data_IF_680420101446
#
_entry.id   IF_680420101446
#
_cell.length_a   1.000
_cell.length_b   1.000
_cell.length_c   1.000
_cell.angle_alpha   90.00
_cell.angle_beta   90.00
_cell.angle_gamma   90.00
#
_symmetry.space_group_name_H-M   'P 1'
#
loop_
_entity.id
_entity.type
_entity.pdbx_description
1 polymer ?
#
# COMPACT_ATOMS: atom_id res chain seq x y z
N UNK A 1 -23.21 11.51 -25.19
CA UNK A 1 -22.62 11.55 -24.07
C UNK A 1 -21.84 12.92 -23.83
N UNK A 2 -22.41 13.29 -22.38
CA UNK A 2 -21.95 14.88 -22.12
C UNK A 2 -20.82 14.60 -21.19
N UNK A 3 -19.70 15.06 -21.91
CA UNK A 3 -18.56 15.11 -20.56
C UNK A 3 -18.85 16.00 -20.01
N UNK A 4 -18.93 16.03 -18.55
CA UNK A 4 -18.78 17.09 -17.27
C UNK A 4 -18.02 18.00 -17.79
N UNK A 5 -18.24 19.06 -17.65
CA UNK A 5 -17.67 20.54 -17.32
C UNK A 5 -16.31 20.55 -16.61
N UNK A 6 -16.09 19.87 -15.39
CA UNK A 6 -15.71 19.40 -14.72
C UNK A 6 -14.03 18.79 -14.86
N UNK A 7 -14.77 17.89 -16.07
CA UNK A 7 -13.03 17.08 -16.34
C UNK A 7 -12.14 18.10 -16.84
N UNK A 8 -12.56 18.93 -18.05
CA UNK A 8 -11.54 20.12 -18.53
C UNK A 8 -10.77 20.45 -17.34
N UNK A 9 -10.94 20.98 -16.69
CA UNK A 9 -9.99 22.03 -15.35
C UNK A 9 -9.33 20.95 -15.04
N UNK A 10 -9.09 19.67 -14.66
CA UNK A 10 -8.81 18.63 -14.03
C UNK A 10 -7.58 18.26 -14.71
N UNK A 11 -7.69 18.21 -15.97
CA UNK A 11 -6.69 17.97 -17.14
C UNK A 11 -6.29 18.80 -17.61
N UNK A 12 -6.41 20.13 -17.18
CA UNK A 12 -5.47 21.15 -17.87
C UNK A 12 -4.91 21.66 -16.65
N UNK A 13 -4.84 21.29 -15.43
CA UNK A 13 -3.62 21.34 -14.04
C UNK A 13 -2.91 19.98 -14.09
N UNK A 14 -3.32 18.60 -14.60
CA UNK A 14 -2.52 18.07 -14.60
C UNK A 14 -1.11 18.06 -16.09
N UNK A 15 -1.91 18.56 -17.12
CA UNK A 15 -1.03 19.28 -17.71
C UNK A 15 0.02 19.92 -17.25
N UNK A 16 -0.50 20.90 -16.73
CA UNK A 16 0.39 22.13 -16.07
C UNK A 16 1.06 21.96 -15.11
N UNK A 17 1.27 20.81 -14.32
CA UNK A 17 2.03 20.03 -13.29
C UNK A 17 2.99 19.18 -14.08
N UNK A 18 2.20 18.03 -15.44
CA UNK A 18 3.96 17.56 -16.37
C UNK A 18 4.41 18.67 -17.13
N UNK A 19 3.80 19.79 -17.42
CA UNK A 19 4.77 21.01 -18.05
C UNK A 19 5.74 21.44 -16.92
N UNK A 20 5.45 21.88 -15.44
CA UNK A 20 6.29 22.11 -14.93
C UNK A 20 7.22 21.07 -14.36
N UNK A 21 6.93 20.04 -14.18
CA UNK A 21 7.99 19.46 -13.71
C UNK A 21 9.20 18.93 -15.04
N UNK A 22 8.48 18.85 -16.27
CA UNK A 22 9.92 18.96 -17.34
C UNK A 22 10.31 20.07 -17.28
N UNK A 23 9.69 21.48 -17.07
CA UNK A 23 10.74 22.38 -16.91
C UNK A 23 11.93 22.47 -15.84
N UNK A 24 10.92 21.88 -14.91
CA UNK A 24 12.11 21.96 -13.68
C UNK A 24 13.69 21.26 -13.94
N UNK A 25 13.36 19.89 -14.47
CA UNK A 25 14.29 18.76 -15.67
C UNK A 25 14.86 19.47 -16.40
N UNK A 26 14.23 20.29 -17.55
CA UNK A 26 15.43 20.62 -17.79
C UNK A 26 16.25 22.19 -17.82
N UNK A 27 15.58 22.63 -16.45
CA UNK A 27 16.59 23.54 -15.96
C UNK A 27 17.87 23.09 -15.09
N UNK A 28 17.61 21.74 -14.14
CA UNK A 28 18.77 20.73 -13.60
C UNK A 28 19.70 20.93 -14.88
N UNK A 29 18.91 19.85 -15.93
CA UNK A 29 19.96 19.37 -17.04
C UNK A 29 20.74 20.64 -17.97
N UNK A 30 20.50 21.97 -17.71
CA UNK A 30 20.94 23.03 -18.44
C UNK A 30 22.52 23.38 -17.30
N UNK A 31 21.77 23.23 -16.09
CA UNK A 31 22.80 23.64 -14.59
C UNK A 31 23.80 22.63 -14.79
N UNK A 32 23.80 21.46 -14.98
CA UNK A 32 24.46 20.22 -15.38
C UNK A 32 25.58 20.41 -16.12
N UNK A 33 24.97 20.72 -17.40
CA UNK A 33 25.75 21.32 -18.70
C UNK A 33 26.87 22.17 -18.39
N UNK A 34 26.58 23.14 -17.95
CA UNK A 34 26.58 24.63 -17.39
C UNK A 34 28.09 23.91 -16.47
N UNK A 35 28.03 23.10 -15.30
CA UNK A 35 28.72 22.70 -14.80
C UNK A 35 29.80 21.61 -15.40
N UNK A 36 29.57 20.67 -16.30
CA UNK A 36 30.28 20.30 -17.10
C UNK A 36 31.24 21.31 -18.14
N UNK A 37 30.41 22.05 -18.60
CA UNK A 37 31.30 22.84 -19.89
C UNK A 37 32.61 23.67 -18.73
N UNK A 38 32.07 24.13 -17.50
CA UNK A 38 33.44 25.00 -16.59
C UNK A 38 34.39 24.00 -16.24
N UNK A 39 33.78 22.81 -15.88
CA UNK A 39 34.51 21.79 -15.62
C UNK A 39 35.82 21.26 -17.02
N UNK A 40 35.36 21.41 -17.75
CA UNK A 40 35.92 20.81 -19.66
C UNK A 40 36.94 22.26 -19.72
N UNK A 41 36.09 23.65 -18.80
CA UNK A 41 37.33 24.76 -19.92
C UNK A 41 38.11 24.55 -18.82
N UNK A 42 37.73 24.54 -17.18
CA UNK A 42 39.08 24.33 -16.14
C UNK A 42 40.30 23.03 -16.37
N UNK A 43 39.69 22.34 -17.13
CA UNK A 43 40.66 20.73 -17.51
C UNK A 43 41.69 21.36 -18.70
N UNK A 44 41.39 22.65 -19.66
CA UNK A 44 41.71 23.30 -21.04
C UNK A 44 41.07 22.91 -22.22
N UNK A 45 39.93 22.00 -22.35
CA UNK A 45 39.44 21.84 -23.41
C UNK A 45 38.53 22.74 -24.06
N UNK A 46 38.95 23.18 -24.83
CA UNK A 46 38.39 24.76 -26.44
C UNK A 46 36.72 24.07 -26.45
N UNK A 47 36.40 23.82 -25.63
CA UNK A 47 34.70 24.46 -26.22
C UNK A 47 34.35 25.32 -27.44
N UNK A 48 34.46 24.50 -28.40
CA UNK A 48 34.73 25.92 -29.61
C UNK A 48 33.31 27.28 -29.84
N UNK A 49 33.75 27.92 -29.10
CA UNK A 49 32.52 29.14 -28.80
C UNK A 49 32.22 29.82 -30.37
N UNK A 50 32.20 29.07 -31.18
CA UNK A 50 32.47 30.11 -32.63
C UNK A 50 30.92 30.01 -33.14
N UNK A 51 30.50 31.12 -33.16
CA UNK A 51 29.37 31.82 -33.59
C UNK A 51 27.88 31.59 -32.69
N UNK A 52 28.11 33.00 -31.41
CA UNK A 52 26.28 32.81 -31.68
C UNK A 52 25.65 33.07 -32.70
N UNK A 53 24.95 32.22 -33.23
CA UNK A 53 24.01 32.41 -34.44
C UNK A 53 24.31 31.34 -35.44
N UNK A 54 25.67 30.56 -35.63
CA UNK A 54 25.73 29.70 -36.36
C UNK A 54 24.62 28.45 -35.48
N UNK A 55 23.75 27.90 -36.41
CA UNK A 55 22.98 26.34 -35.50
C UNK A 55 24.13 25.77 -36.12
N UNK A 56 24.69 25.08 -34.96
CA UNK A 56 25.60 23.93 -34.67
C UNK A 56 24.71 23.61 -35.11
N UNK A 57 24.36 22.94 -36.64
CA UNK A 57 23.92 21.36 -37.11
C UNK A 57 24.37 20.58 -35.80
N UNK A 58 23.10 19.79 -35.28
CA UNK A 58 24.32 18.68 -34.30
C UNK A 58 24.66 17.90 -34.81
N UNK A 59 26.08 17.70 -34.57
CA UNK A 59 27.01 16.88 -35.34
C UNK A 59 26.01 15.82 -35.21
N UNK A 60 25.46 14.99 -36.37
CA UNK A 60 24.80 13.95 -36.27
C UNK A 60 25.63 12.79 -35.79
N UNK A 61 25.45 12.73 -34.54
CA UNK A 61 26.40 11.71 -33.21
C UNK A 61 25.44 10.69 -33.64
N UNK A 62 25.98 9.82 -34.55
CA UNK A 62 25.23 8.57 -35.11
C UNK A 62 24.94 8.15 -34.12
N UNK A 63 23.83 7.55 -33.56
CA UNK A 63 23.25 6.99 -32.55
C UNK A 63 23.48 5.51 -32.57
N UNK A 64 24.86 5.14 -31.72
CA UNK A 64 24.93 3.95 -31.39
C UNK A 64 23.94 2.88 -32.31
N UNK A 65 24.33 2.24 -33.09
CA UNK A 65 23.19 1.14 -33.00
C UNK A 65 22.77 -0.04 -32.14
N UNK A 66 21.40 0.43 -31.40
CA UNK A 66 20.83 -0.28 -30.79
C UNK A 66 21.15 -1.89 -30.62
N UNK A 67 21.54 -3.02 -31.56
CA UNK A 67 21.92 -3.74 -31.94
C UNK A 67 23.09 -4.18 -31.23
N UNK A 68 24.32 -3.58 -31.91
CA UNK A 68 25.41 -3.12 -31.68
C UNK A 68 25.65 -3.18 -30.03
N UNK A 69 24.80 -2.15 -29.28
CA UNK A 69 24.80 -2.00 -27.83
C UNK A 69 24.43 -3.17 -26.83
N UNK A 70 23.27 -3.97 -27.84
CA UNK A 70 22.67 -5.21 -27.31
C UNK A 70 23.82 -6.38 -27.30
N UNK A 71 24.49 -6.74 -28.45
CA UNK A 71 26.22 -8.10 -28.50
C UNK A 71 27.07 -7.62 -27.62
N UNK A 72 26.74 -5.99 -27.39
CA UNK A 72 28.54 -5.77 -26.42
C UNK A 72 27.58 -5.93 -25.08
N UNK A 73 26.49 -6.03 -24.67
CA UNK A 73 26.20 -6.15 -23.24
C UNK A 73 25.93 -7.72 -22.85
N UNK A 74 25.56 -8.31 -24.45
CA UNK A 74 25.62 -10.18 -24.11
C UNK A 74 26.96 -10.69 -23.97
N UNK A 75 27.97 -9.99 -24.54
CA UNK A 75 29.17 -10.71 -24.78
C UNK A 75 29.76 -10.35 -23.01
N UNK A 76 29.79 -9.16 -22.78
CA UNK A 76 30.43 -8.74 -21.35
C UNK A 76 29.76 -9.64 -20.57
N UNK A 77 28.08 -9.95 -20.54
CA UNK A 77 27.81 -10.69 -20.02
C UNK A 77 27.87 -11.99 -19.53
N UNK A 78 28.36 -12.69 -20.73
CA UNK A 78 28.62 -13.71 -20.81
C UNK A 78 30.66 -14.27 -20.66
N UNK A 79 31.05 -12.80 -20.72
CA UNK A 79 32.27 -12.82 -20.21
C UNK A 79 32.04 -12.83 -18.70
N UNK A 80 31.16 -12.58 -17.75
CA UNK A 80 31.20 -11.99 -16.56
C UNK A 80 30.54 -13.10 -15.95
N UNK A 81 29.72 -13.99 -16.51
CA UNK A 81 29.08 -15.12 -16.34
C UNK A 81 30.46 -16.36 -16.33
N UNK A 82 31.57 -16.46 -16.91
CA UNK A 82 32.47 -17.15 -17.05
C UNK A 82 34.05 -16.74 -15.59
N UNK A 83 33.50 -15.71 -14.87
CA UNK A 83 34.21 -15.10 -14.04
C UNK A 83 33.06 -16.21 -12.48
N UNK A 84 32.14 -16.26 -12.50
CA UNK A 84 31.81 -17.27 -11.27
C UNK A 84 31.85 -18.85 -10.99
N UNK A 85 32.16 -19.23 -9.97
CA UNK A 85 32.08 -17.92 -9.04
C UNK A 85 33.31 -17.43 -8.94
N UNK A 86 33.38 -16.11 -8.54
CA UNK A 86 34.47 -15.48 -7.86
C UNK A 86 35.70 -16.57 -7.34
N UNK A 87 36.90 -16.50 -7.51
CA UNK A 87 37.83 -16.77 -6.55
C UNK A 87 37.90 -16.34 -5.40
N UNK A 88 38.33 -17.07 -4.10
CA UNK A 88 38.09 -16.95 -2.45
C UNK A 88 38.88 -15.64 -2.53
N UNK A 89 39.85 -15.26 -3.48
CA UNK A 89 40.29 -13.95 -3.10
C UNK A 89 40.24 -12.72 -3.77
N UNK A 90 39.35 -12.89 -4.29
CA UNK A 90 38.59 -11.75 -4.95
C UNK A 90 38.64 -10.79 -4.30
N UNK A 91 39.06 -9.45 -4.39
CA UNK A 91 38.69 -8.46 -3.63
C UNK A 91 37.01 -7.93 -3.83
N UNK A 92 36.62 -7.61 -2.52
CA UNK A 92 35.00 -7.26 -2.23
C UNK A 92 34.34 -6.40 -2.62
N UNK A 93 35.39 -5.56 -2.51
CA UNK A 93 34.91 -4.03 -3.45
C UNK A 93 35.29 -4.18 -5.31
N UNK A 94 35.83 -4.52 -5.62
CA UNK A 94 35.50 -5.26 -7.34
C UNK A 94 34.96 -5.76 -7.31
N UNK A 95 34.64 -7.14 -6.80
CA UNK A 95 33.33 -8.03 -7.24
C UNK A 95 31.72 -7.19 -6.91
N UNK A 96 31.70 -6.37 -5.69
CA UNK A 96 30.37 -5.41 -5.61
C UNK A 96 30.69 -4.53 -7.09
N UNK A 97 31.33 -3.76 -7.27
CA UNK A 97 31.55 -2.83 -8.43
C UNK A 97 30.98 -3.75 -10.28
N UNK A 98 31.72 -5.16 -9.87
CA UNK A 98 31.52 -5.62 -11.14
C UNK A 98 30.01 -6.49 -11.21
N UNK A 99 29.30 -6.60 -10.03
CA UNK A 99 27.97 -6.81 -10.39
C UNK A 99 27.25 -5.60 -10.42
N UNK A 100 27.54 -4.78 -9.98
CA UNK A 100 26.61 -3.05 -9.96
C UNK A 100 26.91 -2.99 -11.70
N UNK A 101 27.77 -2.98 -12.44
CA UNK A 101 28.38 -2.43 -13.73
C UNK A 101 27.46 -3.30 -14.91
N UNK A 102 26.88 -4.60 -13.85
CA UNK A 102 27.09 -5.69 -14.88
C UNK A 102 25.05 -5.28 -15.05
N UNK A 103 24.83 -5.13 -14.13
CA UNK A 103 23.29 -5.19 -13.84
C UNK A 103 23.24 -3.68 -13.85
N UNK A 104 23.51 -2.53 -14.01
CA UNK A 104 23.50 -0.91 -14.82
C UNK A 104 23.42 -1.56 -16.34
N UNK A 105 24.25 -2.51 -16.47
CA UNK A 105 24.45 -2.37 -18.27
C UNK A 105 22.93 -3.02 -18.79
N UNK A 106 22.39 -4.46 -17.96
CA UNK A 106 21.28 -5.04 -18.38
C UNK A 106 20.31 -3.90 -18.26
N UNK A 107 20.04 -3.00 -16.88
CA UNK A 107 18.76 -1.96 -16.83
C UNK A 107 18.76 -1.12 -17.90
N UNK A 108 20.36 -1.07 -18.47
CA UNK A 108 19.54 0.49 -19.63
C UNK A 108 19.27 0.08 -21.36
N UNK A 109 19.31 -1.42 -21.00
CA UNK A 109 18.60 -2.44 -22.40
C UNK A 109 17.00 -2.29 -22.68
N UNK A 110 16.59 -1.98 -23.73
CA UNK A 110 15.28 -2.21 -24.21
C UNK A 110 14.81 -3.57 -24.05
N UNK A 111 13.31 -3.99 -23.91
CA UNK A 111 12.91 -5.28 -24.11
C UNK A 111 13.67 -5.88 -25.57
N UNK A 112 14.09 -5.21 -26.44
CA UNK A 112 14.12 -5.83 -27.69
C UNK A 112 15.85 -6.34 -27.75
N UNK A 113 16.49 -5.57 -26.76
CA UNK A 113 18.26 -5.64 -27.09
C UNK A 113 18.13 -6.84 -25.61
N UNK A 114 17.05 -6.87 -24.78
CA UNK A 114 17.46 -7.74 -23.99
C UNK A 114 16.99 -9.20 -24.03
N UNK A 115 16.11 -9.24 -25.07
CA UNK A 115 15.92 -10.46 -25.90
C UNK A 115 17.71 -10.71 -26.96
N UNK A 116 18.20 -10.18 -27.49
CA UNK A 116 19.21 -10.28 -27.85
C UNK A 116 20.53 -11.10 -26.52
N UNK A 117 20.21 -10.38 -25.41
CA UNK A 117 21.01 -10.68 -24.55
C UNK A 117 20.82 -12.25 -23.55
N UNK A 118 18.93 -12.12 -23.72
CA UNK A 118 19.01 -13.72 -23.34
C UNK A 118 18.87 -14.94 -24.07
N UNK A 119 19.17 -14.72 -25.77
CA UNK A 119 19.58 -15.61 -26.74
C UNK A 119 20.98 -16.01 -26.65
N UNK A 120 21.91 -14.90 -26.79
CA UNK A 120 23.06 -15.40 -26.29
C UNK A 120 23.36 -16.10 -24.93
N UNK A 121 23.26 -15.80 -23.83
CA UNK A 121 22.72 -16.74 -22.47
C UNK A 121 22.52 -18.05 -22.67
N UNK A 122 21.57 -18.48 -23.63
CA UNK A 122 21.21 -19.60 -23.72
C UNK A 122 22.16 -20.38 -24.96
N UNK A 123 23.14 -19.80 -25.64
CA UNK A 123 23.63 -20.77 -26.97
C UNK A 123 25.00 -20.78 -25.89
N UNK A 124 25.15 -20.05 -25.06
CA UNK A 124 26.40 -20.06 -24.27
C UNK A 124 26.70 -20.61 -23.08
N UNK A 125 26.55 -22.31 -24.15
CA UNK A 125 26.56 -23.60 -23.41
C UNK A 125 28.02 -23.53 -22.75
N UNK A 126 28.74 -23.18 -22.78
CA UNK A 126 30.24 -22.84 -22.28
C UNK A 126 30.00 -22.13 -20.26
N UNK A 127 29.14 -21.92 -20.24
CA UNK A 127 28.69 -21.55 -18.76
C UNK A 127 28.09 -22.68 -17.90
N UNK A 128 28.50 -22.43 -16.60
CA UNK A 128 27.88 -23.62 -15.65
C UNK A 128 26.28 -23.02 -15.45
N UNK A 129 25.50 -24.38 -15.49
CA UNK A 129 24.45 -24.35 -15.82
C UNK A 129 23.66 -23.20 -15.20
N UNK A 130 23.74 -23.38 -13.17
CA UNK A 130 23.32 -22.69 -12.33
C UNK A 130 23.46 -21.10 -12.61
N UNK A 131 24.61 -20.68 -12.82
CA UNK A 131 25.07 -19.56 -13.40
C UNK A 131 24.18 -18.73 -14.13
N UNK A 132 24.30 -19.47 -15.44
CA UNK A 132 23.44 -19.26 -16.78
C UNK A 132 21.95 -18.90 -16.45
N UNK A 133 21.02 -19.96 -15.80
CA UNK A 133 20.10 -19.95 -15.22
C UNK A 133 19.85 -18.71 -14.32
N UNK A 134 20.78 -18.58 -13.55
CA UNK A 134 20.60 -17.37 -12.32
C UNK A 134 20.73 -15.76 -13.39
N UNK A 135 21.52 -15.66 -14.51
CA UNK A 135 21.15 -14.75 -15.37
C UNK A 135 19.76 -14.70 -16.27
N UNK A 136 19.66 -15.32 -16.34
CA UNK A 136 18.62 -15.70 -17.51
C UNK A 136 17.88 -15.06 -16.76
N UNK A 137 17.13 -15.28 -15.33
CA UNK A 137 16.34 -15.27 -14.26
C UNK A 137 16.31 -13.73 -14.02
N UNK A 138 17.63 -13.00 -13.73
CA UNK A 138 17.62 -11.44 -13.84
C UNK A 138 17.39 -10.93 -14.97
N UNK A 139 17.64 -11.25 -16.49
CA UNK A 139 17.23 -10.57 -17.64
C UNK A 139 16.09 -10.51 -17.71
N UNK A 140 15.46 -11.97 -17.27
CA UNK A 140 13.95 -12.12 -17.92
C UNK A 140 13.29 -11.20 -16.75
N UNK A 141 13.26 -11.05 -15.78
CA UNK A 141 12.50 -10.06 -14.58
C UNK A 141 12.56 -8.82 -14.73
N UNK A 142 13.75 -8.55 -15.80
CA UNK A 142 13.71 -6.94 -16.23
C UNK A 142 12.89 -7.10 -17.47
N UNK A 143 12.46 -8.11 -18.41
CA UNK A 143 12.13 -7.85 -19.66
C UNK A 143 10.22 -7.88 -19.39
N UNK A 144 10.38 -8.92 -17.96
CA UNK A 144 9.06 -8.68 -17.57
C UNK A 144 8.05 -7.57 -17.31
N UNK A 145 9.06 -6.70 -16.69
CA UNK A 145 8.35 -5.08 -16.38
C UNK A 145 8.03 -4.33 -17.50
N UNK A 146 8.78 -4.50 -18.77
CA UNK A 146 9.02 -3.47 -19.82
C UNK A 146 7.77 -4.72 -21.36
N UNK A 147 8.16 -5.99 -21.08
CA UNK A 147 7.63 -6.68 -22.35
C UNK A 147 7.06 -7.95 -22.21
N UNK A 148 5.82 -8.18 -20.76
CA UNK A 148 5.73 -9.43 -19.82
C UNK A 148 5.52 -10.53 -20.92
N UNK A 149 4.65 -10.35 -22.04
CA UNK A 149 4.51 -11.22 -23.02
C UNK A 149 5.41 -12.11 -23.93
N UNK A 150 6.57 -11.25 -24.03
CA UNK A 150 7.88 -12.05 -24.36
C UNK A 150 8.57 -12.64 -23.47
N UNK A 151 8.71 -12.11 -22.23
CA UNK A 151 9.44 -12.72 -20.91
C UNK A 151 8.72 -14.18 -20.98
N UNK A 152 7.35 -13.99 -20.49
CA UNK A 152 6.64 -15.34 -20.39
C UNK A 152 6.69 -16.89 -21.11
N UNK A 153 6.42 -16.31 -22.92
CA UNK A 153 6.94 -17.44 -23.74
C UNK A 153 7.95 -17.76 -24.04
N UNK A 154 9.22 -17.08 -23.80
CA UNK A 154 10.49 -16.93 -23.27
C UNK A 154 10.69 -18.19 -21.85
N UNK A 155 10.51 -17.69 -20.87
CA UNK A 155 10.40 -18.76 -19.81
C UNK A 155 10.08 -19.73 -19.82
N UNK A 156 9.23 -20.15 -20.32
CA UNK A 156 8.57 -21.35 -20.55
C UNK A 156 9.49 -21.96 -21.54
N UNK A 157 9.80 -21.44 -22.72
CA UNK A 157 10.98 -22.27 -23.57
C UNK A 157 11.80 -22.76 -23.18
N UNK A 158 12.27 -21.95 -21.82
CA UNK A 158 13.51 -22.20 -21.07
C UNK A 158 13.57 -23.59 -20.65
N UNK A 159 14.00 -24.78 -21.09
CA UNK A 159 13.95 -26.01 -20.28
C UNK A 159 14.37 -26.36 -18.92
N UNK A 160 14.89 -25.20 -18.28
CA UNK A 160 16.03 -25.57 -16.86
C UNK A 160 14.98 -26.34 -15.62
N UNK A 161 15.49 -26.85 -15.91
CA UNK A 161 14.61 -27.69 -14.36
C UNK A 161 13.91 -27.05 -12.93
N UNK A 162 15.11 -25.98 -12.76
CA UNK A 162 14.63 -25.59 -11.69
C UNK A 162 14.22 -24.67 -11.74
N UNK A 163 13.44 -24.34 -12.28
CA UNK A 163 13.07 -22.70 -12.80
C UNK A 163 11.35 -22.79 -12.97
N UNK A 164 11.06 -23.92 -13.59
CA UNK A 164 9.77 -24.28 -14.14
C UNK A 164 8.52 -23.54 -13.87
N UNK A 165 8.16 -23.76 -12.49
CA UNK A 165 7.17 -23.36 -12.02
C UNK A 165 6.77 -21.62 -12.04
N UNK A 166 7.79 -21.68 -10.60
CA UNK A 166 7.10 -20.02 -9.53
C UNK A 166 7.65 -19.07 -10.66
N UNK A 167 9.00 -18.70 -11.46
CA UNK A 167 9.10 -17.72 -12.29
C UNK A 167 8.30 -17.05 -13.83
N UNK A 168 7.63 -18.09 -14.39
CA UNK A 168 7.23 -17.81 -14.93
C UNK A 168 5.25 -17.42 -14.33
N UNK A 169 5.08 -17.98 -13.81
CA UNK A 169 3.49 -17.58 -12.46
C UNK A 169 3.91 -16.31 -12.15
N UNK A 170 5.12 -15.62 -11.79
CA UNK A 170 5.79 -14.83 -11.31
C UNK A 170 5.39 -13.14 -12.54
N UNK A 171 6.31 -13.45 -13.39
CA UNK A 171 6.33 -13.05 -15.15
C UNK A 171 4.31 -12.71 -15.40
N UNK A 172 3.94 -13.87 -14.95
CA UNK A 172 2.36 -13.67 -15.54
C UNK A 172 1.56 -13.11 -14.46
N UNK A 173 1.83 -12.85 -13.15
CA UNK A 173 1.23 -11.71 -12.27
C UNK A 173 1.43 -10.53 -12.54
N UNK A 174 2.98 -10.50 -12.84
CA UNK A 174 3.34 -9.25 -13.33
C UNK A 174 2.31 -8.49 -14.32
N UNK A 175 2.48 -9.32 -15.07
CA UNK A 175 1.65 -9.04 -16.60
C UNK A 175 0.11 -9.06 -16.30
N UNK A 176 -0.22 -9.73 -15.66
CA UNK A 176 -2.07 -9.03 -14.76
C UNK A 176 -2.07 -7.69 -14.54
N UNK A 177 -0.97 -7.59 -13.66
CA UNK A 177 -0.47 -6.40 -12.49
C UNK A 177 -1.01 -5.32 -13.90
N UNK A 178 -0.24 -5.13 -14.87
CA UNK A 178 -0.04 -4.35 -15.67
C UNK A 178 -0.97 -3.94 -16.96
N UNK A 179 -1.95 -5.33 -17.42
CA UNK A 179 -2.92 -5.68 -18.30
C UNK A 179 -3.42 -6.97 -17.99
N UNK A 180 -4.32 -7.09 -17.43
CA UNK A 180 -5.28 -8.39 -17.13
C UNK A 180 -5.60 -8.67 -18.00
N UNK A 181 -6.63 -8.79 -19.08
CA UNK A 181 -7.36 -9.03 -19.93
C UNK A 181 -6.44 -9.28 -20.83
N UNK A 182 -5.43 -8.64 -21.12
CA UNK A 182 -4.43 -9.15 -22.22
C UNK A 182 -3.66 -10.47 -21.47
N UNK A 183 -3.56 -10.24 -20.11
CA UNK A 183 -2.90 -11.74 -19.73
C UNK A 183 -3.94 -12.75 -19.86
N UNK A 184 -5.03 -12.29 -19.81
CA UNK A 184 -5.87 -13.66 -19.72
C UNK A 184 -6.31 -14.36 -20.81
N UNK A 185 -6.43 -12.90 -21.93
CA UNK A 185 -6.97 -14.08 -23.14
C UNK A 185 -5.39 -14.85 -24.17
N UNK A 186 -3.71 -14.22 -23.59
CA UNK A 186 -2.97 -15.40 -23.58
C UNK A 186 -3.26 -16.61 -23.07
N UNK A 187 -3.35 -16.55 -21.62
CA UNK A 187 -3.63 -17.77 -20.90
C UNK A 187 -4.54 -18.49 -21.44
N UNK A 188 -5.76 -17.98 -22.08
CA UNK A 188 -6.96 -18.87 -22.48
C UNK A 188 -6.23 -19.62 -24.08
N UNK A 189 -5.67 -18.87 -24.89
CA UNK A 189 -4.84 -18.90 -26.31
C UNK A 189 -3.69 -20.18 -26.05
N UNK A 190 -3.26 -19.98 -24.76
CA UNK A 190 -2.22 -21.34 -24.92
C UNK A 190 -2.64 -22.33 -23.95
N UNK A 191 -3.63 -22.59 -23.44
CA UNK A 191 -4.36 -23.81 -22.38
C UNK A 191 -3.40 -25.43 -22.86
N UNK A 192 -3.74 -25.37 -24.31
CA UNK A 192 -3.03 -26.49 -25.20
C UNK A 192 -1.72 -26.80 -25.10
N UNK A 193 -0.68 -25.77 -24.60
CA UNK A 193 0.37 -25.84 -24.47
C UNK A 193 1.31 -25.88 -23.38
N UNK A 194 0.31 -25.22 -22.49
CA UNK A 194 0.85 -25.48 -21.08
C UNK A 194 0.08 -26.79 -20.47
N UNK A 195 1.51 -26.89 -19.18
CA UNK A 195 0.32 -28.01 -18.34
C UNK A 195 -0.22 -27.88 -17.57
N UNK A 196 -1.57 -29.03 -17.09
CA UNK A 196 -2.03 -28.68 -15.75
C UNK A 196 -1.75 -27.91 -14.55
N UNK A 197 -0.06 -28.23 -14.42
CA UNK A 197 0.49 -27.46 -13.28
C UNK A 197 0.81 -26.20 -13.48
N UNK A 198 1.73 -25.61 -14.42
CA UNK A 198 1.49 -24.86 -14.96
C UNK A 198 0.05 -23.87 -14.96
N UNK A 199 -0.58 -24.06 -15.47
CA UNK A 199 -1.85 -23.42 -15.53
C UNK A 199 -2.82 -22.95 -14.11
N UNK A 200 -2.74 -24.05 -13.39
CA UNK A 200 -2.94 -23.97 -11.99
C UNK A 200 -2.15 -22.58 -11.33
N UNK A 201 -1.33 -22.58 -11.54
CA UNK A 201 -0.03 -21.63 -11.10
C UNK A 201 -0.69 -20.30 -11.85
N UNK A 202 -0.42 -20.33 -13.15
CA UNK A 202 -0.95 -18.97 -13.95
C UNK A 202 -2.16 -18.47 -13.33
N UNK A 203 -3.22 -19.24 -13.61
CA UNK A 203 -4.45 -18.75 -12.53
C UNK A 203 -4.05 -18.02 -11.98
N UNK A 204 -3.63 -18.65 -10.97
CA UNK A 204 -3.54 -17.72 -9.34
C UNK A 204 -2.98 -16.44 -9.19
N UNK A 205 -1.80 -16.66 -10.27
CA UNK A 205 -0.46 -15.68 -10.34
C UNK A 205 -1.39 -14.54 -11.19
N UNK A 206 -2.16 -14.99 -12.26
CA UNK A 206 -3.12 -13.57 -13.10
C UNK A 206 -3.94 -13.03 -12.13
N UNK A 207 -4.79 -14.03 -11.27
CA UNK A 207 -5.79 -13.39 -10.70
C UNK A 207 -4.64 -12.34 -8.75
N UNK A 208 -3.84 -12.60 -9.10
CA UNK A 208 -2.97 -12.02 -7.43
C UNK A 208 -2.35 -10.89 -8.39
N UNK A 209 -2.46 -10.91 -9.73
CA UNK A 209 -1.94 -9.60 -10.46
C UNK A 209 -2.82 -8.62 -10.45
N UNK A 210 -3.88 -9.31 -10.76
CA UNK A 210 -5.43 -8.27 -11.40
C UNK A 210 -5.76 -7.62 -10.05
N UNK A 211 -5.95 -8.40 -8.78
CA UNK A 211 -5.96 -7.29 -7.53
C UNK A 211 -5.39 -6.23 -7.49
N UNK A 212 -4.46 -5.76 -8.21
CA UNK A 212 -3.81 -4.58 -8.59
C UNK A 212 -4.36 -3.81 -9.27
N UNK A 213 -4.60 -4.17 -10.41
CA UNK A 213 -4.80 -3.13 -11.60
C UNK A 213 -6.81 -3.34 -11.64
N UNK A 214 -7.39 -4.60 -11.84
CA UNK A 214 -8.53 -4.63 -11.73
C UNK A 214 -8.98 -5.59 -10.60
N UNK A 215 -9.39 -4.98 -9.53
CA UNK A 215 -10.05 -5.96 -8.33
C UNK A 215 -11.51 -6.80 -8.85
N UNK A 216 -12.11 -5.69 -9.32
CA UNK A 216 -12.94 -6.47 -10.16
C UNK A 216 -13.13 -7.98 -10.99
N UNK A 217 -12.26 -7.41 -11.90
CA UNK A 217 -11.53 -8.78 -12.97
C UNK A 217 -11.45 -10.13 -11.97
N UNK A 218 -10.36 -9.48 -10.61
CA UNK A 218 -9.78 -10.64 -10.05
C UNK A 218 -10.67 -10.83 -9.54
N UNK A 219 -11.96 -10.45 -8.52
CA UNK A 219 -12.83 -11.35 -8.01
C UNK A 219 -14.10 -12.17 -8.95
N UNK A 220 -13.92 -11.66 -10.27
CA UNK A 220 -14.94 -12.39 -10.66
C UNK A 220 -14.25 -14.02 -11.07
N UNK A 221 -13.15 -13.80 -11.59
CA UNK A 221 -11.80 -14.91 -12.16
C UNK A 221 -11.63 -15.64 -10.70
N UNK A 222 -11.80 -15.36 -9.85
CA UNK A 222 -11.59 -15.65 -8.63
C UNK A 222 -13.19 -17.12 -8.01
N UNK A 223 -14.35 -16.70 -8.33
CA UNK A 223 -15.67 -17.06 -8.49
C UNK A 223 -15.48 -18.01 -9.59
N UNK A 224 -14.52 -17.54 -10.64
CA UNK A 224 -14.98 -19.09 -11.54
C UNK A 224 -13.71 -19.96 -11.66
N UNK A 225 -13.10 -19.67 -10.50
CA UNK A 225 -11.77 -20.88 -10.42
C UNK A 225 -12.20 -21.37 -9.35
N UNK A 226 -12.74 -21.42 -8.19
CA UNK A 226 -13.12 -21.96 -6.76
C UNK A 226 -11.55 -21.89 -6.12
N UNK A 227 -10.97 -21.21 -6.37
CA UNK A 227 -9.46 -21.32 -5.30
C UNK A 227 -9.37 -20.38 -4.22
N UNK A 228 -9.16 -20.35 -3.44
CA UNK A 228 -9.27 -19.68 -1.86
C UNK A 228 -8.67 -18.36 -2.40
N UNK A 229 -9.03 -17.19 -2.07
CA UNK A 229 -8.90 -16.13 -2.20
C UNK A 229 -7.91 -15.68 -1.43
N UNK A 230 -8.27 -16.28 -0.16
CA UNK A 230 -7.29 -15.25 0.97
C UNK A 230 -5.87 -15.70 1.10
N UNK A 231 -5.36 -16.59 0.20
CA UNK A 231 -3.83 -17.01 0.29
C UNK A 231 -2.98 -15.61 -0.81
N UNK A 232 -3.83 -15.73 -1.65
CA UNK A 232 -3.69 -14.40 -2.94
C UNK A 232 -3.04 -12.85 -2.18
N UNK A 233 -4.23 -12.03 -1.75
CA UNK A 233 -4.16 -10.98 -0.98
C UNK A 233 -3.15 -10.88 -0.22
N UNK A 234 -2.88 -12.16 0.79
CA UNK A 234 -2.05 -11.99 1.55
C UNK A 234 -0.39 -11.50 1.49
N UNK A 235 -0.01 -12.10 0.07
CA UNK A 235 1.07 -12.07 0.09
C UNK A 235 1.49 -10.75 -1.14
N UNK A 236 0.67 -10.34 -1.44
CA UNK A 236 0.78 -8.49 -1.73
C UNK A 236 1.12 -7.64 -0.28
N UNK A 237 1.97 -6.38 -0.68
CA UNK A 237 1.89 -4.96 -0.07
C UNK A 237 1.08 -4.31 -0.58
N UNK A 238 -0.47 -4.24 -0.58
CA UNK A 238 -1.32 -3.20 -0.87
C UNK A 238 -0.93 -1.84 -0.35
N UNK A 239 -1.12 -0.96 -1.19
CA UNK A 239 -1.44 0.77 -1.07
C UNK A 239 -2.92 0.88 0.05
N UNK A 240 -2.85 1.53 1.07
CA UNK A 240 -4.16 2.45 1.34
C UNK A 240 -5.10 1.84 0.23
N UNK A 241 -4.97 2.82 -1.28
CA UNK A 241 -5.83 3.15 -2.01
C UNK A 241 -6.12 1.82 -2.77
N UNK A 242 -4.78 1.23 -2.71
CA UNK A 242 -5.81 -0.01 -3.69
C UNK A 242 -6.48 -1.29 -2.38
N UNK A 243 -5.57 -1.00 -1.40
CA UNK A 243 -7.17 -2.01 -0.27
C UNK A 243 -8.12 -1.11 -0.61
N UNK A 244 -8.35 -0.17 -0.68
CA UNK A 244 -9.89 0.61 -0.43
C UNK A 244 -10.77 0.22 -1.98
N UNK A 245 -9.77 0.28 -2.92
CA UNK A 245 -10.40 -0.15 -4.45
C UNK A 245 -10.61 -1.31 -4.21
N UNK A 246 -9.72 -2.65 -4.13
CA UNK A 246 -10.22 -3.60 -3.69
C UNK A 246 -11.65 -3.77 -2.60
N UNK A 247 -11.64 -3.54 -1.61
CA UNK A 247 -13.08 -3.35 -0.85
C UNK A 247 -14.24 -3.11 -1.54
N UNK A 248 -13.71 -1.58 -2.14
CA UNK A 248 -15.11 -1.18 -2.86
C UNK A 248 -15.59 -2.37 -3.91
N UNK A 249 -14.28 -2.98 -4.57
CA UNK A 249 -15.11 -3.81 -5.81
C UNK A 249 -15.59 -5.14 -5.19
N UNK A 250 -15.06 -5.71 -4.02
CA UNK A 250 -15.62 -7.20 -3.02
C UNK A 250 -17.22 -6.32 -2.50
N UNK A 251 -17.36 -5.57 -2.19
CA UNK A 251 -18.73 -4.73 -1.86
C UNK A 251 -19.56 -4.42 -2.97
N UNK A 252 -18.96 -4.40 -4.09
CA UNK A 252 -20.17 -4.24 -5.18
C UNK A 252 -19.84 -5.78 -5.77
N UNK A 253 -19.43 -6.39 -5.70
CA UNK A 253 -19.36 -8.07 -6.76
C UNK A 253 -20.71 -8.78 -5.50
N UNK A 254 -20.37 -8.30 -4.35
CA UNK A 254 -21.37 -9.40 -3.49
C UNK A 254 -22.52 -8.58 -3.53
N UNK A 255 -23.06 -7.56 -3.87
CA UNK A 255 -24.38 -6.90 -4.33
C UNK A 255 -24.77 -7.84 -5.10
N UNK A 256 -23.98 -7.82 -6.27
CA UNK A 256 -24.35 -8.33 -7.83
C UNK A 256 -24.54 -9.55 -8.17
N UNK A 257 -23.27 -10.26 -7.69
CA UNK A 257 -23.39 -11.90 -7.67
C UNK A 257 -24.32 -12.84 -6.58
N UNK A 258 -25.11 -13.28 -6.76
CA UNK A 258 -26.39 -14.20 -5.62
C UNK A 258 -25.01 -14.79 -5.13
N UNK A 259 -24.94 -14.05 -3.61
CA UNK A 259 -24.27 -14.53 -2.71
C UNK A 259 -23.86 -15.92 -2.25
N UNK A 260 -24.04 -16.59 -3.13
CA UNK A 260 -23.90 -18.70 -3.19
C UNK A 260 -22.15 -18.75 -3.16
N UNK A 261 -21.25 -17.83 -3.62
CA UNK A 261 -20.35 -18.47 -3.97
C UNK A 261 -18.92 -18.01 -3.43
N UNK A 262 -19.41 -16.77 -2.26
CA UNK A 262 -17.92 -16.54 -1.17
C UNK A 262 -18.17 -17.17 0.44
N UNK A 263 -17.94 -18.38 0.45
CA UNK A 263 -17.61 -19.14 1.67
C UNK A 263 -17.46 -17.98 2.95
N UNK A 264 -18.52 -17.47 4.11
CA UNK A 264 -17.97 -16.85 5.40
C UNK A 264 -16.75 -16.54 5.70
N UNK A 265 -16.26 -17.78 5.60
CA UNK A 265 -14.93 -17.79 5.77
C UNK A 265 -13.83 -17.27 4.91
N UNK A 266 -14.01 -17.25 3.78
CA UNK A 266 -13.03 -16.15 2.81
C UNK A 266 -13.58 -15.50 2.85
N UNK A 267 -14.50 -14.54 3.26
CA UNK A 267 -15.06 -13.40 2.86
C UNK A 267 -14.16 -13.06 4.57
N UNK A 268 -14.10 -13.36 5.47
CA UNK A 268 -13.41 -13.07 7.04
C UNK A 268 -11.88 -12.93 6.22
N UNK A 269 -11.48 -14.15 5.57
CA UNK A 269 -9.79 -14.27 5.63
C UNK A 269 -9.30 -12.88 4.37
N UNK A 270 -10.19 -13.00 3.45
CA UNK A 270 -10.04 -11.27 2.42
C UNK A 270 -10.18 -10.42 3.39
N UNK A 271 -11.12 -9.87 3.97
CA UNK A 271 -11.38 -8.51 5.34
C UNK A 271 -10.09 -8.31 5.79
N UNK A 272 -9.40 -9.63 6.54
CA UNK A 272 -8.13 -9.93 7.13
C UNK A 272 -6.97 -9.44 6.60
N UNK A 273 -6.87 -10.05 5.27
CA UNK A 273 -5.53 -9.55 4.38
C UNK A 273 -5.84 -8.12 4.03
N UNK A 274 -6.75 -7.88 3.66
CA UNK A 274 -6.80 -5.95 3.62
C UNK A 274 -6.66 -5.14 4.40
N UNK A 275 -7.06 -5.48 5.84
CA UNK A 275 -7.04 -5.20 6.77
C UNK A 275 -5.55 -5.52 7.95
N UNK A 276 -5.68 -6.52 8.21
CA UNK A 276 -4.00 -7.05 8.22
C UNK A 276 -2.69 -7.43 7.24
N UNK A 277 -3.07 -7.03 6.20
CA UNK A 277 -1.88 -7.23 5.41
C UNK A 277 -0.68 -6.49 5.22
N UNK A 278 0.32 -6.60 5.19
CA UNK A 278 1.76 -6.36 5.12
C UNK A 278 2.18 -4.81 4.18
N UNK A 279 2.52 -3.81 5.21
CA UNK A 279 2.69 -3.08 4.41
C UNK A 279 4.54 -3.15 3.78
N UNK A 280 5.12 -2.72 2.76
CA UNK A 280 6.44 -2.54 2.06
C UNK A 280 7.58 -3.17 3.38
N UNK A 281 7.43 -2.37 4.96
CA UNK A 281 8.12 -2.60 5.62
C UNK A 281 7.96 -3.89 6.58
N UNK A 282 7.19 -4.52 6.35
CA UNK A 282 6.60 -5.99 6.79
C UNK A 282 6.09 -5.68 8.23
N UNK A 283 5.92 -4.27 8.31
CA UNK A 283 5.50 -4.00 9.94
C UNK A 283 3.97 -3.88 9.92
N UNK A 284 3.32 -4.45 10.61
CA UNK A 284 1.94 -4.49 11.08
C UNK A 284 1.81 -3.47 12.23
N UNK A 285 2.10 -2.02 11.55
CA UNK A 285 1.57 -1.51 13.07
C UNK A 285 0.10 -1.39 13.33
N UNK A 286 -0.54 -1.27 14.06
CA UNK A 286 -1.77 -1.23 14.42
C UNK A 286 -2.54 0.27 14.19
N UNK A 287 -1.61 1.12 14.58
CA UNK A 287 -1.49 2.78 13.61
C UNK A 287 -2.37 2.83 12.46
N UNK A 288 -1.68 1.62 11.71
CA UNK A 288 -2.24 2.11 10.12
C UNK A 288 -3.50 1.10 10.12
N UNK A 289 -3.59 0.20 10.67
CA UNK A 289 -5.02 -0.53 10.79
C UNK A 289 -5.92 0.12 11.12
N UNK A 290 -5.86 0.59 12.45
CA UNK A 290 -7.05 1.51 12.59
C UNK A 290 -7.22 2.53 12.22
N UNK A 291 -6.19 3.31 11.39
CA UNK A 291 -6.40 4.71 10.23
C UNK A 291 -7.24 4.10 9.42
N UNK A 292 -6.50 2.72 8.64
CA UNK A 292 -7.52 2.33 7.24
C UNK A 292 -9.46 1.59 7.77
N UNK A 293 -9.61 1.34 9.25
CA UNK A 293 -10.75 1.00 9.45
C UNK A 293 -11.59 2.23 9.67
N UNK A 294 -11.16 3.50 10.23
CA UNK A 294 -11.38 4.79 10.27
C UNK A 294 -12.04 5.52 8.81
N UNK A 295 -10.76 5.04 8.27
CA UNK A 295 -11.08 5.63 6.57
C UNK A 295 -12.52 5.27 5.88
N UNK A 296 -12.46 3.92 6.07
CA UNK A 296 -13.57 2.33 5.10
C UNK A 296 -14.78 2.12 5.36
N UNK A 297 -14.95 2.58 6.97
CA UNK A 297 -16.27 2.59 7.40
C UNK A 297 -17.00 1.16 7.27
N UNK A 298 -16.07 -0.01 7.93
CA UNK A 298 -16.62 -1.40 7.45
C UNK A 298 -18.36 -1.37 8.08
N UNK A 299 -18.60 -2.15 7.22
CA UNK A 299 -20.47 -2.83 8.21
C UNK A 299 -20.58 -3.27 9.06
N UNK A 300 -21.85 -3.61 9.60
CA UNK A 300 -22.33 -4.70 11.03
C UNK A 300 -21.54 -6.16 9.93
N UNK A 301 -22.15 -6.46 8.86
CA UNK A 301 -21.46 -7.49 8.35
C UNK A 301 -20.00 -8.02 8.43
N UNK A 302 -19.56 -6.98 7.74
CA UNK A 302 -17.79 -7.14 7.74
C UNK A 302 -17.34 -6.73 9.11
N UNK A 303 -17.78 -6.27 9.95
CA UNK A 303 -16.69 -6.48 11.42
C UNK A 303 -17.04 -7.66 11.91
N UNK A 304 -18.80 -8.30 11.61
CA UNK A 304 -18.88 -9.60 12.29
C UNK A 304 -18.22 -10.73 11.65
N UNK A 305 -17.96 -10.57 10.13
CA UNK A 305 -16.97 -11.73 9.76
C UNK A 305 -15.43 -11.37 10.05
N UNK A 306 -15.14 -10.30 10.42
CA UNK A 306 -13.80 -9.81 11.15
C UNK A 306 -13.53 -10.27 11.78
N UNK A 307 -14.58 -10.37 13.00
CA UNK A 307 -14.20 -11.19 14.41
C UNK A 307 -14.39 -12.48 14.63
N UNK A 308 -14.27 -13.41 13.71
CA UNK A 308 -14.19 -14.48 13.54
C UNK A 308 -12.55 -14.57 13.38
N UNK A 309 -11.32 -13.97 13.19
CA UNK A 309 -10.39 -14.01 13.05
C UNK A 309 -9.25 -13.94 14.13
N UNK A 310 -8.45 -15.35 14.41
CA UNK A 310 -7.95 -14.57 15.43
C UNK A 310 -6.89 -13.32 15.08
N UNK A 311 -6.85 -12.19 15.47
CA UNK A 311 -5.89 -11.23 15.48
C UNK A 311 -4.86 -11.40 16.50
N UNK A 312 -4.76 -11.89 17.77
CA UNK A 312 -3.65 -11.91 18.51
C UNK A 312 -2.59 -11.83 18.23
N UNK A 313 -2.11 -12.81 17.21
CA UNK A 313 -0.98 -13.38 16.75
C UNK A 313 -0.15 -12.29 15.83
N UNK A 314 -1.00 -11.13 15.37
CA UNK A 314 -0.45 -10.18 14.54
C UNK A 314 -0.45 -8.65 15.20
N UNK A 315 -0.73 -8.58 16.61
CA UNK A 315 -0.84 -7.57 17.40
C UNK A 315 0.29 -7.62 18.27
N UNK A 316 1.00 -6.39 17.85
CA UNK A 316 2.25 -6.23 18.62
C UNK A 316 1.97 -5.70 20.36
N UNK A 317 2.47 -6.62 21.06
CA UNK A 317 2.39 -6.44 22.55
C UNK A 317 2.39 -4.71 23.02
N UNK A 318 3.34 -4.29 22.74
CA UNK A 318 3.24 -2.40 22.65
C UNK A 318 2.43 -1.97 22.28
N UNK A 319 1.61 -2.21 21.74
CA UNK A 319 -0.16 -1.40 20.87
C UNK A 319 -1.20 -2.26 21.29
N UNK A 320 -1.03 -3.21 22.05
CA UNK A 320 -2.24 -4.24 22.44
C UNK A 320 -2.99 -3.23 22.88
N UNK A 321 -2.75 -2.71 23.95
CA UNK A 321 -3.67 -1.97 24.76
C UNK A 321 -4.61 -0.89 24.65
N UNK A 322 -4.14 0.14 23.20
CA UNK A 322 -4.74 1.43 22.91
C UNK A 322 -5.63 0.34 21.79
N UNK A 323 -5.17 -0.19 21.32
CA UNK A 323 -5.98 -1.46 19.74
C UNK A 323 -7.14 -2.15 20.99
N UNK A 324 -7.02 -2.37 22.30
CA UNK A 324 -8.14 -2.99 22.83
C UNK A 324 -9.36 -2.01 23.41
N UNK A 325 -8.52 -0.96 23.75
CA UNK A 325 -9.41 0.63 24.13
C UNK A 325 -10.53 0.88 22.52
N UNK A 326 -9.97 0.92 21.32
CA UNK A 326 -10.28 1.38 20.23
C UNK A 326 -11.25 -0.09 19.62
N UNK A 327 -11.29 -0.86 19.93
CA UNK A 327 -12.27 -2.15 19.45
C UNK A 327 -13.40 -1.83 20.65
N UNK A 328 -13.08 -1.70 21.63
CA UNK A 328 -14.29 -1.15 22.71
C UNK A 328 -15.11 0.04 22.37
N UNK A 329 -14.49 1.02 21.92
CA UNK A 329 -14.66 2.33 21.23
C UNK A 329 -15.85 2.27 19.60
N UNK A 330 -15.42 1.49 18.69
CA UNK A 330 -15.51 1.89 17.35
C UNK A 330 -15.99 0.57 17.12
N UNK A 331 -16.01 -0.94 17.71
CA UNK A 331 -17.45 -2.00 17.84
C UNK A 331 -18.68 -2.00 17.83
N UNK A 332 -19.10 -2.75 17.26
CA UNK A 332 -20.89 -3.62 18.11
C UNK A 332 -20.30 -4.29 19.10
N UNK A 333 -20.86 -4.27 20.31
CA UNK A 333 -21.16 -4.70 21.44
C UNK A 333 -20.67 -6.09 21.89
N UNK A 334 -20.93 -6.97 20.81
CA UNK A 334 -20.33 -8.69 20.67
C UNK A 334 -19.45 -8.68 19.95
N UNK A 335 -19.24 -8.06 19.17
CA UNK A 335 -17.89 -8.07 18.07
C UNK A 335 -16.95 -7.80 18.59
N UNK A 336 -16.88 -6.49 19.88
CA UNK A 336 -15.63 -6.07 20.65
C UNK A 336 -15.65 -7.08 22.05
N UNK A 337 -16.43 -7.47 22.19
CA UNK A 337 -16.39 -8.51 23.17
C UNK A 337 -15.45 -9.58 22.74
N UNK A 338 -15.70 -10.22 21.65
CA UNK A 338 -15.10 -11.02 20.68
C UNK A 338 -13.84 -11.09 20.88
N UNK A 339 -13.17 -10.01 20.02
CA UNK A 339 -12.03 -9.49 19.87
C UNK A 339 -11.13 -9.33 20.95
N UNK A 340 -11.90 -8.45 21.68
CA UNK A 340 -11.08 -8.60 23.49
C UNK A 340 -11.01 -9.66 24.03
N UNK A 341 -11.95 -10.46 24.07
CA UNK A 341 -11.49 -12.01 24.41
C UNK A 341 -10.38 -12.74 23.91
N UNK A 342 -10.34 -12.54 22.52
CA UNK A 342 -8.98 -13.39 21.29
C UNK A 342 -7.71 -12.83 21.93
N UNK A 343 -7.55 -10.67 22.28
CA UNK A 343 -6.35 -10.69 22.75
C UNK A 343 -5.79 -10.98 23.86
N UNK A 344 -7.50 -11.40 24.90
CA UNK A 344 -6.78 -11.99 26.04
C UNK A 344 -6.30 -13.49 26.22
N UNK A 345 -6.24 -14.20 25.23
CA UNK A 345 -6.23 -15.18 25.10
C UNK A 345 -4.71 -15.11 24.98
N UNK A 346 -3.79 -14.38 23.98
CA UNK A 346 -2.67 -14.38 24.24
C UNK A 346 -1.75 -14.11 25.07
N UNK A 347 -0.91 -15.10 26.11
CA UNK A 347 -0.22 -14.25 27.25
C UNK A 347 0.73 -13.33 27.20
N UNK A 348 1.11 -12.47 25.94
CA UNK A 348 2.15 -11.26 26.07
C UNK A 348 1.03 -9.93 25.90
N UNK A 349 -0.42 -10.42 25.17
CA UNK A 349 -1.47 -9.23 24.92
C UNK A 349 -1.99 -9.01 26.14
N UNK A 350 -2.38 -10.05 26.77
CA UNK A 350 -3.11 -10.27 28.25
C UNK A 350 -2.30 -10.04 29.08
N UNK A 351 -1.02 -9.95 29.65
CA UNK A 351 -0.67 -9.45 30.49
C UNK A 351 -0.70 -7.77 30.23
N UNK A 352 -0.11 -7.39 29.52
CA UNK A 352 -0.49 -5.79 29.39
C UNK A 352 -1.36 -5.25 29.85
N UNK A 353 -2.55 -5.98 28.79
CA UNK A 353 -4.15 -5.31 29.18
C UNK A 353 -4.33 -5.08 30.46
N UNK A 354 -4.27 -6.50 31.15
CA UNK A 354 -4.57 -6.94 32.51
C UNK A 354 -4.02 -5.56 33.57
N UNK A 355 -2.63 -5.69 33.16
CA UNK A 355 -1.72 -4.80 34.06
C UNK A 355 -2.22 -3.08 33.55
N UNK A 356 -2.87 -2.90 32.85
CA UNK A 356 -3.30 -1.58 32.04
C UNK A 356 -4.79 -1.56 33.07
N UNK A 357 -5.66 -2.32 33.01
CA UNK A 357 -6.94 -2.97 33.44
C UNK A 357 -7.11 -2.12 35.21
N UNK A 358 -5.76 -2.92 35.83
CA UNK A 358 -5.60 -2.77 37.35
C UNK A 358 -5.20 -1.48 37.70
N UNK A 359 -4.30 -0.45 36.66
CA UNK A 359 -4.06 0.60 36.26
C UNK A 359 -5.48 1.68 36.81
N UNK A 360 -5.94 1.89 36.16
CA UNK A 360 -6.94 2.01 35.69
C UNK A 360 -7.97 2.24 36.93
N UNK A 361 -8.43 0.98 37.49
CA UNK A 361 -8.98 0.67 38.50
C UNK A 361 -8.02 0.98 39.53
N UNK A 362 -7.13 1.34 40.25
CA UNK A 362 -6.38 1.94 41.20
C UNK A 362 -6.37 3.60 41.01
N UNK A 363 -6.38 3.98 39.69
CA UNK A 363 -6.40 5.68 39.70
C UNK A 363 -8.16 6.33 39.69
N UNK A 364 -8.90 5.13 39.30
CA UNK A 364 -10.31 5.54 39.65
C UNK A 364 -10.57 5.54 41.27
N UNK A 365 -9.96 4.23 42.00
CA UNK A 365 -10.09 4.71 43.97
C UNK A 365 -9.42 5.34 44.12
N UNK A 366 -7.81 5.89 44.00
CA UNK A 366 -7.03 7.23 44.08
C UNK A 366 -8.25 8.25 44.00
N UNK A 367 -8.80 8.24 42.69
CA UNK A 367 -9.52 9.98 42.33
C UNK A 367 -10.90 10.18 43.39
N UNK A 368 -11.36 9.08 43.45
CA UNK A 368 -12.60 8.93 44.82
C UNK A 368 -12.04 9.14 46.07
N UNK A 369 -10.86 8.59 46.89
CA UNK A 369 -10.08 8.77 47.69
C UNK A 369 -9.85 10.13 48.06
N UNK A 370 -8.84 10.91 46.94
CA UNK A 370 -8.65 12.35 46.85
C UNK A 370 -9.93 13.69 46.63
N UNK A 371 -11.12 13.06 46.17
CA UNK A 371 -11.98 13.84 46.39
C UNK A 371 -12.90 13.27 48.37
N UNK A 372 -12.52 12.59 48.52
CA UNK A 372 -13.37 12.55 49.98
C UNK A 372 -12.78 12.30 51.09
N UNK A 373 -10.91 13.05 50.75
CA UNK A 373 -10.49 13.68 52.16
C UNK A 373 -10.82 15.12 52.13
N UNK A 374 -11.19 15.43 51.19
CA UNK A 374 -11.31 17.21 51.35
C UNK A 374 -12.79 17.36 51.25
N UNK A 375 -13.58 16.41 52.27
CA UNK A 375 -14.97 16.71 53.04
C UNK A 375 -14.49 17.52 54.21
N UNK A 376 -14.13 18.60 54.37
CA UNK A 376 -15.40 19.39 55.13
C UNK A 376 -16.67 19.14 54.87
N UNK A 377 -17.05 18.98 55.44
CA UNK A 377 -18.79 19.10 55.80
C UNK A 377 -19.20 20.67 54.92
N UNK A 378 -19.10 21.09 53.83
CA UNK A 378 -19.98 21.94 53.79
C UNK A 378 -21.34 21.04 53.17
N UNK A 379 -22.21 21.36 53.86
CA UNK A 379 -23.53 21.45 53.85
C UNK A 379 -23.76 21.94 52.05
N UNK A 380 -25.19 20.99 51.47
CA UNK A 380 -25.32 20.85 50.20
C UNK A 380 -25.91 22.44 49.54
N UNK A 381 -24.54 23.47 49.71
CA UNK A 381 -24.96 24.50 49.06
C UNK A 381 -25.53 24.34 47.81
N UNK A 382 -26.65 24.56 48.17
CA UNK A 382 -28.28 24.89 47.18
C UNK A 382 -28.12 25.88 45.75
N UNK A 383 -26.41 26.49 45.68
CA UNK A 383 -25.98 27.77 45.13
C UNK A 383 -25.67 27.40 43.42
N UNK A 384 -26.28 26.57 42.95
CA UNK A 384 -26.42 26.84 41.55
C UNK A 384 -27.80 27.45 40.91
N UNK A 385 -27.68 29.04 40.49
CA UNK A 385 -28.58 29.20 40.46
C UNK A 385 -29.75 28.80 39.43
N UNK A 386 -30.98 29.03 39.45
CA UNK A 386 -31.57 28.31 38.13
C UNK A 386 -31.81 29.36 37.23
N UNK A 387 -31.77 28.64 36.06
CA UNK A 387 -31.75 29.61 34.68
C UNK A 387 -33.77 30.20 34.26
N UNK A 388 -33.67 30.94 33.98
CA UNK A 388 -35.04 31.64 33.65
C UNK A 388 -35.61 31.25 32.21
N UNK A 389 -36.50 30.56 31.98
CA UNK A 389 -37.39 30.20 30.93
C UNK A 389 -37.26 31.22 30.13
N UNK A 390 -37.06 31.63 28.74
CA UNK A 390 -37.37 32.25 27.25
C UNK A 390 -39.11 32.25 27.57
N UNK A 391 -39.52 33.53 27.90
CA UNK A 391 -41.34 33.79 27.18
C UNK A 391 -41.24 33.36 25.85
N UNK A 392 -42.51 32.94 25.26
CA UNK A 392 -42.80 32.09 23.86
C UNK A 392 -41.59 31.27 23.41
N UNK A 393 -40.38 30.57 23.82
CA UNK A 393 -39.44 29.98 22.88
C UNK A 393 -39.50 28.95 24.09
N UNK A 394 -40.12 27.54 23.59
CA UNK A 394 -40.29 26.31 24.88
C UNK A 394 -38.66 25.84 24.03
N UNK A 395 -37.22 25.40 25.18
CA UNK A 395 -36.07 24.46 25.13
C UNK A 395 -34.82 25.69 25.16
N UNK A 396 -35.49 27.29 25.68
CA UNK A 396 -34.62 28.02 25.80
C UNK A 396 -34.22 28.38 26.82
N UNK A 397 -33.42 28.83 27.42
CA UNK A 397 -33.14 29.58 28.88
C UNK A 397 -32.56 31.13 28.84
N UNK A 398 -32.37 31.82 29.77
CA UNK A 398 -31.47 33.17 29.90
C UNK A 398 -30.80 32.45 31.44
N UNK A 399 -29.39 32.48 30.78
CA UNK A 399 -28.48 32.33 31.78
C UNK A 399 -28.61 33.19 32.72
N UNK A 400 -28.26 32.79 34.19
CA UNK A 400 -28.51 33.86 35.21
C UNK A 400 -27.03 34.48 35.49
N UNK A 401 -26.11 34.15 34.77
CA UNK A 401 -24.54 34.51 34.67
C UNK A 401 -24.73 36.29 34.12
N UNK A 402 -25.25 36.24 32.59
CA UNK A 402 -24.90 37.44 31.97
C UNK A 402 -26.40 37.55 30.74
N UNK A 403 -27.37 36.45 31.09
CA UNK A 403 -28.75 36.74 30.39
C UNK A 403 -28.97 36.60 29.01
N UNK A 404 -27.93 35.55 28.84
CA UNK A 404 -27.89 35.22 27.18
C UNK A 404 -28.75 34.37 27.10
N UNK A 405 -28.88 33.97 25.83
CA UNK A 405 -29.79 32.73 25.35
C UNK A 405 -29.32 31.71 25.33
N UNK A 406 -29.51 30.68 26.24
CA UNK A 406 -29.04 29.14 25.85
C UNK A 406 -29.85 28.23 25.40
N UNK A 407 -29.35 27.17 24.07
CA UNK A 407 -30.81 25.90 24.12
C UNK A 407 -30.60 24.77 24.57
N UNK A 408 -31.58 24.64 25.78
CA UNK A 408 -31.28 23.42 26.66
C UNK A 408 -32.60 22.24 26.12
N UNK A 409 -32.38 22.57 24.63
CA UNK A 409 -33.61 21.52 24.01
C UNK A 409 -33.41 19.90 24.32
N UNK A 410 -34.04 18.88 24.82
CA UNK A 410 -33.47 17.85 25.04
C UNK A 410 -33.35 17.37 26.47
N UNK A 411 -32.70 18.35 27.34
CA UNK A 411 -32.99 18.38 28.58
C UNK A 411 -33.40 18.25 29.80
N UNK A 412 -33.39 17.22 30.63
CA UNK A 412 -34.83 17.39 31.64
C UNK A 412 -33.97 18.67 32.56
N UNK A 413 -35.91 18.62 33.43
CA UNK A 413 -35.68 20.34 34.19
C UNK A 413 -34.84 19.68 35.68
N UNK A 414 -33.71 20.10 36.26
CA UNK A 414 -32.55 19.93 37.60
C UNK A 414 -31.28 19.37 36.48
N UNK A 415 -30.94 19.66 35.38
CA UNK A 415 -29.83 19.40 34.66
C UNK A 415 -29.05 20.17 35.22
N UNK A 416 -27.71 19.79 35.36
CA UNK A 416 -25.99 20.93 34.76
C UNK A 416 -25.82 21.55 33.30
N UNK A 417 -25.95 22.91 33.10
CA UNK A 417 -25.23 23.15 31.75
C UNK A 417 -24.36 24.35 31.67
N UNK A 418 -23.32 23.89 31.36
CA UNK A 418 -22.27 24.91 31.15
C UNK A 418 -22.93 25.93 30.45
N UNK A 419 -22.41 27.23 30.88
CA UNK A 419 -23.00 28.13 29.36
C UNK A 419 -21.81 28.14 28.23
N UNK A 420 -22.36 28.18 27.41
CA UNK A 420 -21.70 28.27 25.95
C UNK A 420 -21.16 30.05 25.37
N UNK A 421 -21.63 30.78 26.33
CA UNK A 421 -21.58 32.03 25.98
C UNK A 421 -20.62 32.91 27.08
N UNK A 422 -20.20 31.93 28.12
CA UNK A 422 -19.23 32.74 28.61
C UNK A 422 -17.16 32.97 27.84
N UNK A 423 -16.58 33.66 28.35
CA UNK A 423 -15.72 33.87 27.94
C UNK A 423 -14.44 32.52 27.89
N UNK A 424 -13.69 32.53 27.07
CA UNK A 424 -12.42 31.14 27.05
C UNK A 424 -11.76 31.15 27.95
N UNK A 425 -11.68 30.39 29.36
CA UNK A 425 -11.21 30.52 30.47
C UNK A 425 -12.44 30.66 31.61
N UNK A 426 -13.61 30.74 31.36
CA UNK A 426 -14.71 30.56 32.34
C UNK A 426 -14.98 29.87 32.15
N UNK A 427 -15.74 28.57 33.11
CA UNK A 427 -16.46 27.80 33.13
C UNK A 427 -18.00 28.21 34.53
N UNK A 428 -18.73 28.37 34.03
CA UNK A 428 -20.60 28.72 34.90
C UNK A 428 -21.12 27.51 34.81
N UNK A 429 -21.19 27.41 35.29
CA UNK A 429 -22.93 25.98 35.37
C UNK A 429 -23.95 26.53 36.01
N UNK A 430 -25.34 26.76 35.87
CA UNK A 430 -26.57 26.80 35.85
C UNK A 430 -27.34 25.43 35.60
N UNK A 431 -28.46 25.45 36.38
CA UNK A 431 -29.83 24.10 36.32
C UNK A 431 -30.81 24.56 35.34
N UNK A 432 -30.97 23.79 34.66
CA UNK A 432 -32.72 23.88 33.60
C UNK A 432 -33.29 24.22 34.63
N UNK A 433 -34.05 25.22 34.43
CA UNK A 433 -35.65 25.44 35.15
C UNK A 433 -36.56 24.03 35.17
#
# INVERSE_FOLDING_TARGET
MRVPIYLTPLLLISLAVIGWRNHLHTRELRDQQEKLVSRARADGWMVDQRAPGVAVKPARNRRPDPMAIANEAATALVSYARELPFPDDYPADLKRRRILLESERVQSLSGKQLKVVIEELRAATEIEDGVRASLLVFTLERLSKSHPQDALEISIAVKAQSYRGDFAAEIMETWAELDSARAKGWLDANLEVITEEQKAGFERALIAGAVIGDPSLALKWFSDSGSGVSGLIARRDLTPEQRQAFLTALRSWRKTSAGEAFAPDDHAAVLSNLVFGRNDSGDLSLKNVMEFWNNVRLDAEEISALSRIHIASRVNPEECVEFYKWIGRNLPEEAAARWQSTLLYNPSTSQRIQEWLESEKAETVKSRHTDSDSLEVDEPDDTYPVAKAVPGKAGFVFSPYNNRIVDVRGLSSGTMVQDPSMEPGESRTFRVP
#
